data_IF_735958858114
#
_entry.id   IF_735958858114
#
_cell.length_a   1.000
_cell.length_b   1.000
_cell.length_c   1.000
_cell.angle_alpha   90.00
_cell.angle_beta   90.00
_cell.angle_gamma   90.00
#
_symmetry.space_group_name_H-M   'P 1'
#
loop_
_entity.id
_entity.type
_entity.pdbx_description
1 polymer ?
#
# COMPACT_ATOMS: atom_id res chain seq x y z
N UNK A 1 73.28 29.12 16.65
CA UNK A 1 72.70 29.81 18.00
C UNK A 1 72.71 31.35 17.25
N UNK A 2 71.77 32.27 17.28
CA UNK A 2 70.37 32.51 17.27
C UNK A 2 69.60 32.51 16.24
N UNK A 3 67.82 32.39 15.96
CA UNK A 3 66.70 33.38 17.17
C UNK A 3 65.64 32.44 16.85
N UNK A 4 65.40 31.73 17.74
CA UNK A 4 63.27 31.81 17.74
C UNK A 4 62.58 32.83 17.81
N UNK A 5 61.99 32.50 16.78
CA UNK A 5 60.59 32.71 17.15
C UNK A 5 59.24 31.69 16.49
N UNK A 6 59.01 31.09 16.86
CA UNK A 6 57.78 30.09 16.29
C UNK A 6 56.36 30.59 16.19
N UNK A 7 56.13 31.57 15.50
CA UNK A 7 54.84 32.15 15.31
C UNK A 7 53.59 32.65 14.04
N UNK A 8 54.25 31.22 13.50
CA UNK A 8 53.55 30.64 12.75
C UNK A 8 52.07 29.85 13.06
N UNK A 9 52.74 28.65 14.11
CA UNK A 9 51.60 27.53 14.33
C UNK A 9 50.66 27.86 15.04
N UNK A 10 50.30 28.66 15.72
CA UNK A 10 48.78 29.19 16.71
C UNK A 10 47.90 30.00 16.15
N UNK A 11 47.61 29.62 15.11
CA UNK A 11 46.09 30.23 13.80
C UNK A 11 45.92 29.21 13.64
N UNK A 12 46.07 28.16 13.32
CA UNK A 12 45.38 26.80 12.83
C UNK A 12 44.36 26.15 13.30
N UNK A 13 44.81 26.07 14.63
CA UNK A 13 44.04 25.21 16.30
C UNK A 13 42.83 25.27 16.97
N UNK A 14 42.42 26.34 16.42
CA UNK A 14 41.17 26.92 17.24
C UNK A 14 39.98 27.00 16.25
N UNK A 15 40.16 27.01 15.28
CA UNK A 15 38.90 26.77 14.32
C UNK A 15 38.59 25.44 13.99
N UNK A 16 39.09 24.16 14.38
CA UNK A 16 38.48 23.30 14.21
C UNK A 16 37.47 22.64 14.69
N UNK A 17 37.35 23.27 16.09
CA UNK A 17 36.64 22.53 16.85
C UNK A 17 35.39 22.92 17.16
N UNK A 18 34.53 23.65 16.64
CA UNK A 18 33.35 24.34 16.40
C UNK A 18 32.20 23.53 14.96
N UNK A 19 32.28 22.34 14.83
CA UNK A 19 31.68 21.56 13.88
C UNK A 19 31.03 20.57 14.08
N UNK A 20 31.37 19.43 15.06
CA UNK A 20 31.20 18.77 16.15
C UNK A 20 30.28 18.56 16.95
N UNK A 21 28.85 18.68 16.69
CA UNK A 21 27.80 18.58 17.80
C UNK A 21 26.66 17.91 16.93
N UNK A 22 26.32 16.60 17.37
CA UNK A 22 25.01 16.64 16.84
C UNK A 22 23.89 16.54 17.44
N UNK A 23 22.59 16.96 17.28
CA UNK A 23 21.28 17.48 18.24
C UNK A 23 20.43 16.32 17.44
N UNK A 24 20.75 14.88 18.00
CA UNK A 24 19.25 14.35 17.87
C UNK A 24 17.87 15.28 18.51
N UNK A 25 16.91 15.75 17.75
CA UNK A 25 16.21 16.38 18.43
C UNK A 25 14.48 16.54 17.24
N UNK A 26 13.87 15.93 17.40
CA UNK A 26 13.35 15.32 16.73
C UNK A 26 12.34 16.57 15.70
N UNK A 27 12.38 15.80 14.49
CA UNK A 27 11.37 16.44 13.32
C UNK A 27 10.10 16.04 13.96
N UNK A 28 9.43 17.05 14.65
CA UNK A 28 8.06 16.34 14.89
C UNK A 28 7.78 15.82 13.62
N UNK A 29 7.21 15.02 13.80
CA UNK A 29 6.40 14.43 12.85
C UNK A 29 5.27 14.95 12.75
N UNK A 30 5.55 16.10 12.00
CA UNK A 30 4.01 16.91 11.63
C UNK A 30 2.98 16.20 10.49
N UNK A 31 2.00 15.31 11.66
CA UNK A 31 1.36 14.71 11.38
C UNK A 31 0.75 15.46 10.18
N UNK A 32 0.98 14.41 9.14
CA UNK A 32 0.82 15.04 7.38
C UNK A 32 -0.92 15.06 7.17
N UNK A 33 -1.25 16.26 7.52
CA UNK A 33 -2.84 16.44 7.91
C UNK A 33 -3.40 16.06 6.23
N UNK A 34 -4.15 15.13 6.12
CA UNK A 34 -4.50 14.83 4.81
C UNK A 34 -5.49 15.72 4.12
N UNK A 35 -5.15 16.45 3.15
CA UNK A 35 -5.80 17.52 2.92
C UNK A 35 -7.56 16.63 2.49
N UNK A 36 -8.90 17.44 2.11
CA UNK A 36 -9.81 17.54 1.75
C UNK A 36 -9.82 16.77 0.66
N UNK A 37 -8.67 17.54 -0.20
CA UNK A 37 -8.61 17.30 -1.63
C UNK A 37 -8.37 15.78 -1.76
N UNK A 38 -6.70 15.75 -1.26
CA UNK A 38 -6.26 14.37 -1.13
C UNK A 38 -7.37 13.02 -0.58
N UNK A 39 -8.20 13.38 0.45
CA UNK A 39 -9.52 12.35 0.58
C UNK A 39 -10.00 12.08 -0.62
N UNK A 40 -10.48 13.09 -1.03
CA UNK A 40 -11.70 12.58 -1.99
C UNK A 40 -11.09 12.17 -3.48
N UNK A 41 -9.73 12.46 -3.69
CA UNK A 41 -8.96 11.74 -4.42
C UNK A 41 -8.81 9.93 -4.00
N UNK A 42 -8.84 9.44 -3.15
CA UNK A 42 -8.53 8.24 -2.68
C UNK A 42 -9.78 8.00 -2.37
N UNK A 43 -11.21 8.73 -1.83
CA UNK A 43 -12.17 8.00 -2.00
C UNK A 43 -12.66 7.41 -3.51
N UNK A 44 -12.39 8.42 -4.60
CA UNK A 44 -12.50 7.80 -5.84
C UNK A 44 -12.32 7.02 -6.58
N UNK A 45 -11.01 7.03 -6.26
CA UNK A 45 -10.08 5.49 -6.57
C UNK A 45 -10.55 4.29 -5.62
N UNK A 46 -10.80 4.32 -4.16
CA UNK A 46 -11.48 3.16 -3.59
C UNK A 46 -12.69 2.72 -4.67
N UNK A 47 -13.69 3.76 -5.03
CA UNK A 47 -14.62 3.57 -5.42
C UNK A 47 -14.83 2.73 -6.83
N UNK A 48 -14.02 3.23 -7.53
CA UNK A 48 -13.31 2.72 -9.04
C UNK A 48 -13.00 1.46 -8.78
N UNK A 49 -11.70 0.62 -7.81
CA UNK A 49 -11.23 -0.44 -7.52
C UNK A 49 -12.66 -1.48 -6.65
N UNK A 50 -13.79 -1.15 -6.13
CA UNK A 50 -14.86 -1.82 -5.51
C UNK A 50 -15.90 -1.88 -7.06
N UNK A 51 -15.70 -1.10 -8.18
CA UNK A 51 -16.92 -0.76 -8.70
C UNK A 51 -15.84 -2.48 -10.03
N UNK A 52 -15.26 -1.71 -10.01
CA UNK A 52 -14.21 -3.55 -10.85
C UNK A 52 -14.32 -4.68 -10.09
N UNK A 53 -14.26 -4.85 -9.21
CA UNK A 53 -14.52 -6.11 -8.23
C UNK A 53 -16.05 -6.28 -7.88
N UNK A 54 -16.88 -5.45 -7.66
CA UNK A 54 -18.23 -5.69 -8.53
C UNK A 54 -18.68 -6.42 -9.26
N UNK A 55 -18.21 -6.16 -10.87
CA UNK A 55 -18.27 -6.16 -12.15
C UNK A 55 -17.71 -7.70 -12.26
N UNK A 56 -16.35 -7.99 -11.81
CA UNK A 56 -16.02 -9.26 -12.04
C UNK A 56 -16.68 -10.32 -10.84
N UNK A 57 -17.57 -9.88 -9.84
CA UNK A 57 -18.64 -10.87 -8.80
C UNK A 57 -19.35 -10.90 -10.34
N UNK A 58 -20.38 -9.76 -10.87
CA UNK A 58 -21.32 -10.20 -11.72
C UNK A 58 -20.90 -11.44 -12.58
N UNK A 59 -19.86 -11.13 -13.61
CA UNK A 59 -19.46 -12.22 -14.38
C UNK A 59 -19.44 -13.68 -13.84
N UNK A 60 -18.66 -13.20 -12.14
CA UNK A 60 -18.91 -15.15 -11.76
C UNK A 60 -20.03 -15.60 -11.73
N UNK A 61 -20.97 -14.50 -11.33
CA UNK A 61 -22.31 -15.24 -11.12
C UNK A 61 -23.11 -15.18 -12.76
N UNK A 62 -22.80 -15.17 -14.05
CA UNK A 62 -23.28 -15.57 -15.29
C UNK A 62 -22.72 -16.71 -15.26
N UNK A 63 -21.46 -17.43 -14.98
CA UNK A 63 -20.58 -18.66 -15.02
C UNK A 63 -21.46 -19.89 -13.65
N UNK A 64 -21.81 -19.56 -12.87
CA UNK A 64 -22.20 -20.11 -12.03
C UNK A 64 -23.51 -20.33 -12.32
N UNK A 65 -24.13 -22.13 -12.42
CA UNK A 65 -25.57 -22.39 -12.81
C UNK A 65 -26.14 -22.22 -12.10
N UNK A 66 -27.73 -21.24 -12.22
CA UNK A 66 -28.63 -20.69 -11.26
C UNK A 66 -29.90 -21.25 -12.34
N UNK A 67 -31.25 -20.51 -11.99
CA UNK A 67 -32.48 -21.24 -12.46
C UNK A 67 -32.77 -19.41 -12.79
N UNK A 68 -33.39 -19.62 -13.85
CA UNK A 68 -33.79 -18.08 -14.56
C UNK A 68 -34.37 -17.43 -13.97
N UNK A 69 -34.91 -17.83 -12.78
CA UNK A 69 -36.31 -16.81 -12.41
C UNK A 69 -35.46 -16.75 -10.90
N UNK A 70 -34.25 -17.22 -10.34
CA UNK A 70 -33.81 -16.84 -9.27
C UNK A 70 -33.28 -15.75 -8.88
N UNK A 71 -33.37 -15.09 -7.50
CA UNK A 71 -33.17 -13.83 -7.06
C UNK A 71 -31.24 -13.88 -7.41
N UNK A 72 -30.61 -12.88 -7.53
CA UNK A 72 -29.42 -12.04 -7.45
C UNK A 72 -28.59 -12.78 -6.10
N UNK A 73 -27.72 -14.28 -6.28
CA UNK A 73 -26.98 -14.53 -5.12
C UNK A 73 -26.23 -13.49 -4.64
N UNK A 74 -26.11 -13.76 -2.93
CA UNK A 74 -25.34 -12.89 -2.11
C UNK A 74 -23.79 -13.18 -2.78
N UNK A 75 -23.00 -12.35 -2.36
CA UNK A 75 -21.46 -12.73 -2.49
C UNK A 75 -21.01 -14.03 -1.83
N UNK A 76 -21.56 -14.26 -0.34
CA UNK A 76 -20.70 -15.52 -0.05
C UNK A 76 -21.90 -17.17 -1.13
N UNK A 77 -22.73 -16.67 -1.45
CA UNK A 77 -23.34 -17.84 -2.52
C UNK A 77 -22.89 -17.93 -3.92
N UNK A 78 -22.77 -17.38 -3.79
CA UNK A 78 -21.94 -16.95 -5.34
C UNK A 78 -20.55 -17.93 -5.43
N UNK A 79 -19.76 -17.75 -4.46
CA UNK A 79 -18.42 -17.94 -4.03
C UNK A 79 -18.68 -19.42 -3.63
N UNK A 80 -19.48 -20.09 -3.11
CA UNK A 80 -19.90 -21.51 -2.67
C UNK A 80 -20.27 -22.12 -3.56
N UNK A 81 -21.19 -21.86 -4.55
CA UNK A 81 -21.54 -22.32 -5.59
C UNK A 81 -20.83 -22.33 -6.44
N UNK A 82 -20.07 -21.44 -7.02
CA UNK A 82 -18.74 -21.18 -7.73
C UNK A 82 -17.88 -23.08 -7.34
N UNK A 83 -17.55 -22.68 -6.16
CA UNK A 83 -16.19 -23.74 -5.71
C UNK A 83 -17.00 -25.44 -6.39
N UNK A 84 -18.22 -25.80 -5.36
CA UNK A 84 -19.05 -26.56 -5.73
C UNK A 84 -19.14 -27.39 -7.17
N UNK A 85 -19.47 -25.71 -7.79
CA UNK A 85 -19.61 -26.43 -9.77
C UNK A 85 -18.66 -26.99 -10.12
N UNK A 86 -17.27 -26.29 -9.62
CA UNK A 86 -15.66 -26.39 -10.27
C UNK A 86 -15.48 -27.77 -9.89
N UNK A 87 -15.75 -28.25 -8.67
CA UNK A 87 -15.86 -29.70 -7.92
C UNK A 87 -16.38 -30.81 -9.06
N UNK A 88 -17.85 -30.53 -8.91
CA UNK A 88 -18.75 -30.90 -9.93
C UNK A 88 -18.03 -31.21 -11.41
N UNK A 89 -17.90 -30.60 -12.10
CA UNK A 89 -17.47 -30.27 -13.05
C UNK A 89 -16.12 -31.77 -12.76
N UNK A 90 -15.02 -30.93 -12.06
CA UNK A 90 -14.30 -32.06 -12.81
C UNK A 90 -13.98 -33.51 -12.28
N UNK A 91 -15.17 -33.96 -11.32
CA UNK A 91 -15.52 -35.42 -11.01
C UNK A 91 -16.13 -35.89 -12.37
N UNK A 92 -17.26 -35.13 -12.99
CA UNK A 92 -17.77 -35.37 -14.15
C UNK A 92 -16.71 -35.70 -15.27
N UNK A 93 -16.28 -35.06 -15.88
CA UNK A 93 -14.96 -35.37 -16.97
C UNK A 93 -13.86 -36.47 -15.99
N UNK A 94 -13.62 -36.87 -14.97
CA UNK A 94 -12.65 -37.89 -14.69
C UNK A 94 -13.61 -39.54 -14.55
N UNK A 95 -15.07 -39.26 -14.69
CA UNK A 95 -15.58 -40.60 -14.33
C UNK A 95 -16.05 -40.79 -15.58
N UNK A 96 -15.45 -39.77 -16.98
CA UNK A 96 -16.19 -40.39 -18.13
C UNK A 96 -14.54 -41.06 -18.77
#
# INVERSE_FOLDING_TARGET
LPFSDRSADRREAAAAAARTLPPAAGRSRRKRVISTVQRQAANIRERRRMFSLNEAFDELRKKVPTFAYEKRLSRIETLRLAIVYISFMTELLEKN
#
